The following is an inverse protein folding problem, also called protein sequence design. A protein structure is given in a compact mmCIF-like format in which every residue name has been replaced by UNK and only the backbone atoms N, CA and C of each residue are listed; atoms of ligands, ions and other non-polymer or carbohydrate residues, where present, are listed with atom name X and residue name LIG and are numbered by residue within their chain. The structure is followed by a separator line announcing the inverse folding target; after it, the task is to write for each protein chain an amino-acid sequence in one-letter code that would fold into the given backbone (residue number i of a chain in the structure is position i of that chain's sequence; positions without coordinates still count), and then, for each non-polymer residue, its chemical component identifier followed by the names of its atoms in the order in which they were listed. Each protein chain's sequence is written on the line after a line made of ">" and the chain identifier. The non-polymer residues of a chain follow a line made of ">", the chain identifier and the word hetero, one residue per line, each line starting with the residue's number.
data_IF_342696257038
#
_entry.id   IF_342696257038
#
_cell.length_a   1.000
_cell.length_b   1.000
_cell.length_c   1.000
_cell.angle_alpha   90.00
_cell.angle_beta   90.00
_cell.angle_gamma   90.00
#
_symmetry.space_group_name_H-M   'P 1'
#
loop_
_entity.id
_entity.type
_entity.pdbx_description
1 polymer ?
#
# COMPACT_ATOMS: atom_id res chain seq x y z
N UNK A 1 30.23 -16.77 -10.97
CA UNK A 1 29.02 -15.79 -9.87
C UNK A 1 27.64 -16.25 -10.88
N UNK A 2 27.43 -17.59 -9.94
CA UNK A 2 26.36 -17.91 -10.98
C UNK A 2 26.15 -18.99 -9.67
N UNK A 3 27.14 -19.33 -8.67
CA UNK A 3 27.02 -20.91 -7.99
C UNK A 3 26.56 -20.07 -6.25
N UNK A 4 26.87 -19.28 -6.39
CA UNK A 4 26.69 -18.54 -4.85
C UNK A 4 24.82 -17.64 -5.14
N UNK A 5 24.16 -17.21 -5.78
CA UNK A 5 22.84 -17.15 -5.97
C UNK A 5 22.22 -18.70 -5.62
N UNK A 6 22.55 -19.85 -6.09
CA UNK A 6 21.15 -20.77 -6.23
C UNK A 6 21.16 -21.62 -4.48
N UNK A 7 22.38 -21.12 -3.46
CA UNK A 7 22.26 -21.40 -1.76
C UNK A 7 22.13 -20.23 -0.78
N UNK A 8 22.31 -18.89 -1.47
CA UNK A 8 21.93 -17.63 -1.06
C UNK A 8 20.62 -17.35 -0.84
N UNK A 9 19.94 -17.44 0.35
CA UNK A 9 18.56 -17.31 0.78
C UNK A 9 18.32 -15.30 0.26
N UNK A 10 17.46 -14.81 -0.52
CA UNK A 10 17.13 -13.95 -0.68
C UNK A 10 16.71 -12.97 0.07
N UNK A 11 17.43 -11.99 0.66
CA UNK A 11 16.88 -11.02 1.73
C UNK A 11 15.79 -9.71 1.96
N UNK A 12 15.53 -9.68 0.44
CA UNK A 12 14.78 -8.60 0.04
C UNK A 12 13.47 -9.36 -0.44
N UNK A 13 12.97 -10.91 -0.27
CA UNK A 13 12.14 -11.00 -0.67
C UNK A 13 10.80 -10.48 0.10
N UNK A 14 10.65 -9.59 1.27
CA UNK A 14 9.83 -9.15 1.84
C UNK A 14 10.00 -7.94 2.03
N UNK A 15 10.57 -7.13 1.18
CA UNK A 15 10.31 -5.85 1.36
C UNK A 15 9.69 -5.00 0.10
N UNK A 16 8.81 -4.08 0.98
CA UNK A 16 7.38 -3.83 0.21
C UNK A 16 7.81 -3.11 -1.56
N UNK A 17 6.65 -3.00 -2.24
CA UNK A 17 6.93 -2.57 -3.18
C UNK A 17 6.74 -1.42 -3.20
N UNK A 18 8.29 -0.97 -4.22
CA UNK A 18 8.65 0.96 -4.09
C UNK A 18 8.57 1.43 -5.34
N UNK A 19 7.26 2.30 -5.90
CA UNK A 19 7.51 3.02 -6.96
C UNK A 19 8.89 3.92 -7.08
N UNK A 20 9.37 4.28 -7.60
CA UNK A 20 10.63 5.23 -7.74
C UNK A 20 11.32 5.53 -6.77
N UNK A 21 11.41 6.02 -5.95
CA UNK A 21 11.89 6.52 -4.86
C UNK A 21 10.94 6.10 -3.16
N UNK A 22 9.29 6.27 -3.73
CA UNK A 22 8.43 6.11 -2.50
C UNK A 22 7.97 5.07 -2.50
N UNK A 23 7.31 4.55 -1.44
CA UNK A 23 6.53 3.45 -0.82
C UNK A 23 4.92 3.13 -2.38
N UNK A 24 4.55 2.15 -2.51
CA UNK A 24 3.86 2.11 -3.21
C UNK A 24 2.39 2.43 -2.75
N UNK A 25 2.39 2.41 -1.67
CA UNK A 25 1.03 2.93 -0.98
C UNK A 25 1.03 4.31 -0.43
N UNK A 26 1.96 5.01 0.05
CA UNK A 26 2.58 6.70 -0.33
C UNK A 26 2.06 7.31 -2.01
N UNK A 27 2.80 6.61 -3.21
CA UNK A 27 2.24 7.12 -4.20
C UNK A 27 0.60 6.51 -4.53
N UNK A 28 0.28 5.51 -4.47
CA UNK A 28 -1.30 5.31 -4.05
C UNK A 28 -1.99 6.96 -3.53
N UNK A 29 -1.90 7.02 -2.20
CA UNK A 29 -2.37 8.46 -1.41
C UNK A 29 -2.45 9.85 -2.71
N UNK A 30 -1.10 10.06 -3.03
CA UNK A 30 -0.57 11.20 -4.24
C UNK A 30 -1.28 11.19 -5.13
N UNK A 31 -1.70 10.01 -5.62
CA UNK A 31 -2.67 9.43 -6.99
C UNK A 31 -4.19 9.77 -6.87
N UNK A 32 -4.50 9.36 -5.90
CA UNK A 32 -6.26 9.54 -5.39
C UNK A 32 -6.07 11.03 -5.09
N UNK A 33 -5.51 11.63 -4.20
CA UNK A 33 -5.93 13.24 -3.52
C UNK A 33 -5.75 14.49 -5.19
N UNK A 34 -4.36 13.89 -5.71
CA UNK A 34 -4.31 14.85 -6.94
C UNK A 34 -5.68 14.87 -7.96
N UNK A 35 -5.96 13.01 -7.90
CA UNK A 35 -7.18 12.54 -9.00
C UNK A 35 -8.19 13.88 -8.69
N UNK A 36 -8.66 13.65 -6.81
CA UNK A 36 -9.79 14.47 -6.80
C UNK A 36 -9.47 15.84 -7.18
N UNK A 37 -8.43 16.33 -6.75
CA UNK A 37 -7.88 17.72 -7.34
C UNK A 37 -7.94 18.32 -8.56
N UNK A 38 -8.01 17.16 -9.70
CA UNK A 38 -8.21 17.75 -11.09
C UNK A 38 -9.69 17.63 -11.22
N UNK A 39 -10.69 16.63 -11.07
CA UNK A 39 -11.71 16.60 -10.71
C UNK A 39 -12.43 17.97 -9.84
N UNK A 40 -12.08 18.92 -9.46
CA UNK A 40 -12.49 19.73 -8.50
C UNK A 40 -11.74 20.81 -9.61
N UNK A 41 -11.22 20.69 -10.47
CA UNK A 41 -10.13 22.01 -11.06
C UNK A 41 -8.99 22.67 -10.70
N UNK A 42 -8.29 22.09 -9.63
CA UNK A 42 -7.74 22.36 -9.04
C UNK A 42 -6.68 21.40 -8.63
N UNK A 43 -5.62 21.63 -9.98
CA UNK A 43 -4.52 20.68 -10.45
C UNK A 43 -3.65 20.37 -9.28
N UNK A 44 -3.23 21.64 -9.29
CA UNK A 44 -1.82 22.28 -8.74
C UNK A 44 -1.90 22.43 -7.07
N UNK A 45 -3.29 22.19 -6.83
CA UNK A 45 -3.51 21.94 -5.23
C UNK A 45 -3.85 20.61 -4.80
N UNK A 46 -4.63 20.27 -5.28
CA UNK A 46 -4.53 18.78 -5.53
C UNK A 46 -3.03 17.60 -5.00
N UNK A 47 -2.59 18.22 -6.34
CA UNK A 47 -0.43 17.83 -6.46
C UNK A 47 -0.19 18.10 -4.80
N UNK A 48 0.13 19.69 -4.30
CA UNK A 48 0.76 19.75 -3.30
C UNK A 48 -0.24 18.99 -2.21
N UNK A 49 -1.61 19.00 -1.64
CA UNK A 49 -1.88 18.64 -0.82
C UNK A 49 -1.73 17.44 -0.58
N UNK A 50 -1.66 16.06 -2.02
CA UNK A 50 -1.43 15.40 -1.77
C UNK A 50 0.10 14.48 -1.61
N UNK A 51 1.08 15.28 -2.07
CA UNK A 51 2.36 14.61 -1.41
C UNK A 51 2.56 15.42 0.02
N UNK A 52 1.70 16.64 0.80
CA UNK A 52 1.81 16.90 1.46
C UNK A 52 1.21 15.95 2.74
N UNK A 53 -0.21 15.31 2.19
CA UNK A 53 -0.71 13.80 2.67
C UNK A 53 0.03 12.77 2.69
N UNK A 54 0.82 12.56 1.62
CA UNK A 54 1.31 11.49 1.72
C UNK A 54 2.69 11.76 2.57
N UNK A 55 3.79 12.33 2.23
CA UNK A 55 4.65 12.88 3.54
C UNK A 55 4.29 12.41 4.92
N UNK A 56 2.77 12.96 5.28
CA UNK A 56 2.49 12.88 6.51
C UNK A 56 2.49 11.47 6.86
N UNK A 57 1.44 10.63 6.42
CA UNK A 57 1.14 9.22 6.21
C UNK A 57 2.73 8.40 6.19
N UNK A 58 3.37 8.33 5.52
CA UNK A 58 5.02 8.22 5.93
C UNK A 58 5.48 8.08 7.08
N UNK A 59 5.47 9.58 7.50
CA UNK A 59 6.16 9.63 8.88
C UNK A 59 5.72 9.37 9.95
N UNK A 60 3.65 8.47 9.54
CA UNK A 60 2.70 7.81 10.74
C UNK A 60 3.26 6.20 10.49
N UNK A 61 3.84 6.26 9.30
CA UNK A 61 4.03 4.75 9.09
C UNK A 61 5.36 4.05 9.36
N UNK A 62 6.19 5.15 9.77
CA UNK A 62 7.49 5.22 10.08
C UNK A 62 7.09 3.97 11.48
N UNK A 63 7.79 2.69 11.30
CA UNK A 63 7.93 1.78 12.47
C UNK A 63 6.84 0.77 12.45
N UNK A 64 5.52 1.10 12.05
CA UNK A 64 4.95 -0.22 11.25
C UNK A 64 5.06 -1.19 10.49
N UNK A 65 4.47 -2.38 10.66
CA UNK A 65 4.67 -3.45 9.32
C UNK A 65 4.21 -3.01 8.29
N UNK A 66 5.38 -3.36 7.09
CA UNK A 66 5.22 -3.09 5.29
C UNK A 66 4.21 -3.69 5.21
N UNK A 67 3.32 -4.18 5.41
CA UNK A 67 2.01 -4.59 4.34
C UNK A 67 0.76 -4.00 5.73
N UNK A 68 0.74 -3.00 6.55
CA UNK A 68 0.04 -2.55 7.74
C UNK A 68 -1.47 -2.04 7.00
N UNK A 69 -0.76 -1.32 5.50
CA UNK A 69 -2.22 -0.69 4.79
C UNK A 69 -2.87 -1.95 4.22
N UNK A 70 -2.23 -2.77 3.43
CA UNK A 70 -2.78 -4.27 2.74
C UNK A 70 -3.67 -4.48 4.25
N UNK A 71 -3.34 -4.64 5.13
CA UNK A 71 -3.99 -5.11 6.71
C UNK A 71 -5.12 -4.22 7.10
N UNK A 72 -5.22 -3.13 6.97
CA UNK A 72 -6.16 -1.86 7.26
C UNK A 72 -7.17 -1.66 6.18
N UNK A 73 -7.06 -2.45 4.93
CA UNK A 73 -7.47 -2.23 3.93
C UNK A 73 -8.23 -3.79 3.84
N UNK A 74 -7.84 -4.48 4.28
CA UNK A 74 -8.85 -6.00 4.24
C UNK A 74 -9.74 -6.10 5.46
N UNK A 75 -9.50 -4.90 6.33
CA UNK A 75 -10.54 -4.37 7.46
C UNK A 75 -11.68 -4.46 7.02
N UNK A 76 -11.17 -3.10 6.56
CA UNK A 76 -12.25 -1.92 6.36
C UNK A 76 -12.96 -1.69 4.88
N UNK A 77 -11.96 -2.20 3.96
CA UNK A 77 -12.65 -2.52 2.35
C UNK A 77 -13.60 -3.28 2.63
N UNK A 78 -14.63 -2.91 1.34
CA UNK A 78 -15.49 -4.19 0.71
C UNK A 78 -14.84 -5.16 0.17
N UNK A 79 -15.15 -6.49 0.39
CA UNK A 79 -14.66 -7.57 -0.58
C UNK A 79 -14.10 -7.25 -2.01
N UNK A 80 -15.28 -6.31 -3.18
CA UNK A 80 -14.92 -5.90 -4.70
C UNK A 80 -13.37 -5.34 -4.46
N UNK A 81 -12.94 -4.55 -3.67
CA UNK A 81 -11.73 -3.99 -3.71
C UNK A 81 -10.64 -3.98 -3.40
N UNK A 82 -10.57 -5.56 -2.59
CA UNK A 82 -9.44 -6.15 -2.31
C UNK A 82 -9.93 -7.23 -1.71
N UNK A 83 -9.89 -8.22 -2.73
CA UNK A 83 -9.90 -9.80 -2.33
C UNK A 83 -8.69 -10.21 -2.64
N UNK A 84 -8.38 -10.83 -1.60
CA UNK A 84 -6.94 -12.14 -1.66
C UNK A 84 -7.91 -13.58 -2.25
N UNK A 85 -7.09 -13.95 -3.28
CA UNK A 85 -7.95 -15.42 -3.49
C UNK A 85 -7.15 -16.75 -2.82
N UNK A 86 -6.73 -16.20 -1.63
CA UNK A 86 -6.58 -17.40 -0.80
C UNK A 86 -7.53 -16.93 1.08
N UNK A 87 -7.52 -15.84 1.18
CA UNK A 87 -7.67 -15.27 2.49
C UNK A 87 -9.43 -15.60 2.40
N UNK A 88 -9.82 -15.68 3.33
CA UNK A 88 -11.43 -15.46 3.42
C UNK A 88 -11.95 -14.14 3.17
N UNK A 89 -13.24 -14.42 3.13
CA UNK A 89 -13.76 -12.86 3.68
C UNK A 89 -13.46 -12.33 4.62
N UNK A 90 -13.25 -10.74 4.61
CA UNK A 90 -13.36 -10.43 6.11
C UNK A 90 -14.59 -10.46 6.55
N UNK A 91 -15.70 -10.65 6.57
CA UNK A 91 -17.06 -10.73 6.91
C UNK A 91 -17.62 -12.46 7.42
N UNK A 92 -16.79 -12.78 6.77
CA UNK A 92 -16.76 -14.43 7.03
C UNK A 92 -15.31 -14.78 8.21
N UNK A 93 -16.02 -14.49 9.84
CA UNK A 93 -14.99 -14.86 10.70
C UNK A 93 -15.51 -15.81 11.99
N UNK A 94 -16.44 -16.76 11.56
CA UNK A 94 -16.31 -17.97 11.91
C UNK A 94 -15.75 -19.26 11.17
N UNK A 95 -15.33 -19.98 11.55
CA UNK A 95 -14.67 -21.07 11.26
C UNK A 95 -15.28 -22.41 11.55
N UNK A 96 -15.84 -22.89 10.90
CA UNK A 96 -16.46 -24.05 11.32
C UNK A 96 -15.75 -25.10 11.04
N UNK A 97 -15.26 -26.03 12.15
CA UNK A 97 -14.24 -26.95 12.68
C UNK A 97 -14.69 -28.01 11.87
#
# INVERSE_FOLDING_TARGET
>A
MSDELQYGVPRTLDDPPRILWWDLDQAMVVIMITGFGMMAGYFLGGMILGVGVAWLYGKLKTGKHPAFAVHLAYWHLPQGVIAFKKTPPSHHRELIG
#
